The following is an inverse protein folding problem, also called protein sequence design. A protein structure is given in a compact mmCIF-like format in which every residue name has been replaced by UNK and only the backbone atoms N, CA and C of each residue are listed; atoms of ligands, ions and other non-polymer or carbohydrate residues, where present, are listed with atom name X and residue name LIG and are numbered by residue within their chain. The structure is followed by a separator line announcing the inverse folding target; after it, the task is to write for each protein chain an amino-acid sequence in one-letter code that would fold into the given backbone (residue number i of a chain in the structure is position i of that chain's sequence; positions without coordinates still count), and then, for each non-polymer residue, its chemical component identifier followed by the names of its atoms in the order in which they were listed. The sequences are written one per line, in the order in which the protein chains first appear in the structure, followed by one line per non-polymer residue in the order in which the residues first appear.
data_IF_602670365660
#
_entry.id   IF_602670365660
#
_cell.length_a   1.000
_cell.length_b   1.000
_cell.length_c   1.000
_cell.angle_alpha   90.00
_cell.angle_beta   90.00
_cell.angle_gamma   90.00
#
_symmetry.space_group_name_H-M   'P 1'
#
loop_
_entity.id
_entity.type
_entity.pdbx_description
1 polymer ?
#
# COMPACT_ATOMS: atom_id res chain seq x y z
N UNK A 1 0.27 -12.83 22.89
CA UNK A 1 2.09 -13.76 22.31
C UNK A 1 2.32 -12.67 21.51
N UNK A 2 3.83 -12.68 22.26
CA UNK A 2 4.83 -11.35 22.35
C UNK A 2 5.68 -12.34 21.32
N UNK A 3 5.94 -11.53 20.07
CA UNK A 3 6.96 -11.87 19.26
C UNK A 3 7.80 -10.76 19.02
N UNK A 4 9.09 -11.31 19.40
CA UNK A 4 10.56 -10.57 19.15
C UNK A 4 11.19 -10.59 17.71
N UNK A 5 11.73 -9.37 17.69
CA UNK A 5 12.28 -9.30 16.30
C UNK A 5 13.70 -10.45 16.20
N UNK A 6 13.61 -11.22 15.00
CA UNK A 6 15.59 -11.55 14.94
C UNK A 6 15.95 -11.45 13.96
N UNK A 7 14.99 -11.35 12.78
CA UNK A 7 14.96 -11.55 11.44
C UNK A 7 14.48 -10.15 10.48
N UNK A 8 14.76 -9.51 9.96
CA UNK A 8 13.89 -8.28 9.45
C UNK A 8 14.27 -8.34 7.72
N UNK A 9 13.66 -8.57 6.89
CA UNK A 9 13.59 -8.72 5.55
C UNK A 9 13.16 -6.91 5.19
N UNK A 10 14.11 -6.62 4.64
CA UNK A 10 13.82 -5.51 4.24
C UNK A 10 14.21 -4.59 2.55
N UNK A 11 13.25 -4.77 2.06
CA UNK A 11 13.70 -4.52 0.53
C UNK A 11 12.31 -3.14 0.16
N UNK A 12 12.89 -1.64 0.11
CA UNK A 12 12.46 -0.73 -0.36
C UNK A 12 13.10 0.12 -1.28
N UNK A 13 11.98 0.69 -2.45
CA UNK A 13 12.22 2.00 -3.19
C UNK A 13 12.77 3.04 -2.83
N UNK A 14 11.72 3.85 -1.73
CA UNK A 14 12.30 4.84 -1.43
C UNK A 14 12.87 4.90 0.24
N UNK A 15 14.45 5.29 0.19
CA UNK A 15 14.77 5.06 2.07
C UNK A 15 15.02 6.37 2.43
N UNK A 16 14.29 7.11 2.29
CA UNK A 16 13.74 8.45 3.17
C UNK A 16 13.48 7.70 4.83
N UNK A 17 14.11 8.11 5.44
CA UNK A 17 14.12 7.60 7.31
C UNK A 17 14.41 6.58 7.39
N UNK A 18 15.12 5.37 6.49
CA UNK A 18 14.85 4.11 7.05
C UNK A 18 16.25 4.49 7.42
N UNK A 19 17.33 5.04 7.41
CA UNK A 19 18.38 4.87 8.03
C UNK A 19 18.14 5.08 9.90
N UNK A 20 17.25 5.43 10.13
CA UNK A 20 16.81 5.46 11.86
C UNK A 20 16.45 4.18 12.07
N UNK A 21 15.48 3.28 10.75
CA UNK A 21 15.14 1.65 11.50
C UNK A 21 16.48 1.15 11.11
N UNK A 22 16.98 1.02 10.39
CA UNK A 22 17.81 0.25 10.36
C UNK A 22 19.10 0.28 11.52
N UNK A 23 19.54 1.74 12.17
CA UNK A 23 20.08 1.97 12.72
C UNK A 23 19.20 1.28 14.57
N UNK A 24 18.22 1.56 14.32
CA UNK A 24 17.28 0.70 15.61
C UNK A 24 17.23 -0.90 15.27
N UNK A 25 17.29 -1.41 14.45
CA UNK A 25 17.00 -2.84 14.07
C UNK A 25 18.79 -3.10 14.68
N UNK A 26 19.81 -2.56 13.55
CA UNK A 26 21.16 -3.18 14.39
C UNK A 26 21.58 -3.29 16.16
N UNK A 27 20.86 -1.89 17.16
CA UNK A 27 21.06 -1.79 17.85
C UNK A 27 20.05 -2.91 18.75
N UNK A 28 19.44 -3.80 18.36
CA UNK A 28 18.53 -4.67 19.01
C UNK A 28 19.08 -6.00 18.76
N UNK A 29 20.24 -6.16 18.15
CA UNK A 29 20.61 -7.45 17.55
C UNK A 29 19.88 -7.87 16.38
N UNK A 30 18.84 -7.44 15.50
CA UNK A 30 18.11 -7.96 14.55
C UNK A 30 19.08 -7.83 12.96
N UNK A 31 19.04 -9.33 12.70
CA UNK A 31 19.47 -9.60 11.49
C UNK A 31 18.59 -9.02 10.78
N UNK A 32 19.11 -8.26 9.54
CA UNK A 32 18.61 -7.80 8.22
C UNK A 32 19.07 -8.10 6.82
N UNK A 33 17.75 -8.75 6.25
CA UNK A 33 18.15 -9.17 5.04
C UNK A 33 17.43 -8.19 3.81
N UNK A 34 18.50 -8.34 2.98
CA UNK A 34 17.79 -7.39 2.00
C UNK A 34 18.33 -7.58 0.29
N UNK A 35 18.05 -6.76 -0.35
CA UNK A 35 18.08 -7.13 -2.08
C UNK A 35 18.54 -5.73 -2.78
N UNK A 36 19.65 -5.90 -3.53
CA UNK A 36 20.09 -4.80 -4.54
C UNK A 36 20.61 -3.54 -3.86
N UNK A 37 19.67 -2.57 -4.51
CA UNK A 37 19.86 -1.16 -3.95
C UNK A 37 19.60 -0.96 -1.95
N UNK A 38 18.89 -1.60 -1.70
CA UNK A 38 18.95 -1.55 -0.65
C UNK A 38 19.57 -2.05 0.69
N UNK A 39 19.99 -3.21 -0.07
CA UNK A 39 21.16 -3.80 0.83
C UNK A 39 22.32 -3.06 0.95
N UNK A 40 22.72 -2.30 -0.54
CA UNK A 40 23.55 -1.34 -0.89
C UNK A 40 23.67 -0.06 0.11
N UNK A 41 22.34 0.15 0.43
CA UNK A 41 22.15 1.11 1.36
C UNK A 41 22.63 1.48 2.72
N UNK A 42 22.07 -0.14 3.06
CA UNK A 42 22.44 -0.67 4.61
C UNK A 42 23.91 -0.60 4.89
N UNK A 43 24.66 -1.06 3.79
CA UNK A 43 26.14 -1.35 3.67
C UNK A 43 26.43 -0.35 3.67
N UNK A 44 26.70 0.87 3.35
CA UNK A 44 26.40 2.60 3.33
C UNK A 44 26.57 3.20 4.91
N UNK A 45 25.86 2.46 5.78
CA UNK A 45 25.59 2.56 6.92
C UNK A 45 26.93 1.95 8.01
N UNK A 46 27.59 1.15 7.32
CA UNK A 46 28.63 0.07 7.79
C UNK A 46 27.52 -1.02 8.72
N UNK A 47 26.53 -1.11 8.92
CA UNK A 47 25.72 -2.31 9.10
C UNK A 47 25.67 -3.44 8.99
N UNK A 48 25.98 -4.56 8.96
CA UNK A 48 25.43 -5.58 8.23
C UNK A 48 24.62 -5.88 7.93
N UNK A 49 24.64 -6.39 6.47
CA UNK A 49 23.71 -7.36 5.91
C UNK A 49 23.62 -8.18 4.79
N UNK A 50 22.84 -9.23 5.27
CA UNK A 50 22.36 -10.67 4.36
C UNK A 50 21.62 -10.15 3.11
N UNK A 51 22.47 -10.43 1.55
CA UNK A 51 21.92 -10.41 0.66
C UNK A 51 20.78 -11.85 0.72
N UNK A 52 19.61 -11.76 -0.21
CA UNK A 52 18.36 -12.78 -0.36
C UNK A 52 19.54 -13.31 -1.24
N UNK A 53 19.84 -13.21 -2.17
CA UNK A 53 20.51 -13.81 -2.83
C UNK A 53 22.10 -14.73 -2.35
N UNK A 54 22.36 -14.75 -0.99
CA UNK A 54 22.78 -15.59 -0.59
C UNK A 54 22.35 -16.34 0.27
N UNK A 55 21.11 -16.43 0.64
CA UNK A 55 19.91 -16.97 1.33
C UNK A 55 19.60 -18.20 0.35
N UNK A 56 18.90 -17.60 -0.90
CA UNK A 56 18.36 -18.56 -1.75
C UNK A 56 19.16 -19.19 -2.86
N UNK A 57 20.21 -19.15 -3.08
CA UNK A 57 21.06 -19.66 -3.74
C UNK A 57 21.39 -19.27 -5.58
N UNK A 58 19.92 -18.35 -5.64
CA UNK A 58 19.72 -18.17 -6.92
C UNK A 58 19.93 -16.00 -7.17
N UNK A 59 20.45 -15.88 -8.46
CA UNK A 59 20.49 -14.63 -8.81
C UNK A 59 19.20 -14.03 -9.14
N UNK A 60 18.94 -12.67 -9.31
CA UNK A 60 18.28 -12.02 -9.54
C UNK A 60 17.91 -11.94 -11.27
N UNK A 61 16.54 -12.71 -11.76
CA UNK A 61 16.47 -13.22 -13.29
C UNK A 61 15.61 -11.83 -13.51
N UNK A 62 15.65 -11.92 -14.84
CA UNK A 62 14.91 -10.85 -15.91
C UNK A 62 14.98 -9.60 -15.43
N UNK A 63 16.01 -9.31 -15.42
CA UNK A 63 15.93 -7.72 -14.99
C UNK A 63 15.21 -7.19 -13.69
N UNK A 64 15.79 -8.21 -12.73
CA UNK A 64 15.30 -8.09 -10.92
C UNK A 64 13.91 -8.57 -11.08
N UNK A 65 12.77 -8.88 -12.00
CA UNK A 65 11.99 -8.85 -11.88
C UNK A 65 11.38 -9.83 -11.03
N UNK A 66 12.13 -11.04 -10.78
CA UNK A 66 12.32 -12.49 -9.97
C UNK A 66 13.38 -12.43 -8.90
N UNK A 67 13.12 -11.67 -7.86
CA UNK A 67 14.19 -11.20 -6.85
C UNK A 67 13.85 -11.94 -5.82
N UNK A 68 12.66 -11.58 -5.11
CA UNK A 68 12.28 -12.34 -3.88
C UNK A 68 11.15 -13.73 -3.86
N UNK A 69 10.62 -13.73 -4.94
CA UNK A 69 9.61 -14.88 -4.93
C UNK A 69 10.53 -16.14 -5.25
N UNK A 70 10.86 -16.48 -3.88
CA UNK A 70 11.88 -17.90 -3.78
C UNK A 70 11.06 -17.95 -2.07
N UNK A 71 10.82 -19.50 -2.70
CA UNK A 71 10.28 -20.96 -1.10
C UNK A 71 10.96 -20.30 0.05
N UNK A 72 12.40 -19.93 0.35
CA UNK A 72 13.38 -19.64 1.58
C UNK A 72 12.61 -18.32 2.17
N UNK A 73 12.79 -17.46 1.34
CA UNK A 73 11.49 -15.80 1.97
C UNK A 73 10.47 -16.24 2.10
N UNK A 74 9.87 -16.59 1.13
CA UNK A 74 8.67 -17.03 1.53
C UNK A 74 7.81 -17.78 2.53
N UNK A 75 8.58 -19.28 2.59
CA UNK A 75 8.57 -20.40 3.79
C UNK A 75 9.12 -19.27 4.93
N UNK A 76 9.90 -18.38 5.31
CA UNK A 76 10.59 -17.85 6.38
C UNK A 76 9.24 -17.03 7.40
N UNK A 77 8.30 -16.62 6.09
CA UNK A 77 7.48 -15.51 6.34
C UNK A 77 6.11 -16.27 6.68
N UNK A 78 5.66 -17.47 6.01
CA UNK A 78 4.33 -17.86 5.89
C UNK A 78 4.46 -19.35 7.10
N UNK A 79 5.83 -19.96 7.13
CA UNK A 79 5.19 -21.30 8.34
C UNK A 79 4.80 -20.64 9.22
N UNK A 80 3.98 -21.71 10.01
CA UNK A 80 3.36 -21.73 11.32
C UNK A 80 4.12 -22.39 12.21
N UNK A 81 4.77 -21.29 12.82
CA UNK A 81 5.47 -21.77 13.94
C UNK A 81 5.22 -22.39 15.39
N UNK A 82 3.69 -22.93 15.37
CA UNK A 82 2.79 -23.81 16.11
C UNK A 82 2.65 -24.80 15.82
N UNK A 83 2.71 -25.03 13.79
CA UNK A 83 2.72 -26.01 13.45
C UNK A 83 3.96 -26.92 13.58
N UNK A 84 3.70 -28.42 13.99
CA UNK A 84 5.00 -29.37 13.96
C UNK A 84 5.41 -29.81 12.32
N UNK A 85 4.77 -29.51 11.90
CA UNK A 85 5.01 -30.01 10.32
C UNK A 85 5.70 -29.10 9.23
N UNK A 86 5.43 -27.81 9.37
CA UNK A 86 6.10 -26.31 9.10
C UNK A 86 7.15 -26.30 9.53
N UNK A 87 6.78 -26.80 11.24
CA UNK A 87 8.52 -26.63 12.02
C UNK A 87 9.60 -27.57 11.22
N UNK A 88 9.17 -28.64 10.68
CA UNK A 88 10.01 -30.31 10.28
C UNK A 88 10.73 -29.64 8.79
N UNK A 89 9.54 -29.80 7.82
CA UNK A 89 9.95 -28.54 6.47
C UNK A 89 10.86 -27.53 6.60
N UNK A 90 10.97 -26.49 7.32
CA UNK A 90 11.75 -25.59 7.48
C UNK A 90 13.04 -25.92 8.15
N UNK A 91 13.44 -26.84 8.90
CA UNK A 91 14.48 -27.88 9.16
C UNK A 91 14.79 -28.27 8.08
N UNK A 92 13.94 -29.04 7.59
CA UNK A 92 15.02 -29.95 6.54
C UNK A 92 15.53 -28.95 4.98
N UNK A 93 14.49 -27.44 4.92
CA UNK A 93 14.96 -27.26 3.76
C UNK A 93 15.71 -25.95 4.38
N UNK A 94 16.32 -25.82 5.45
CA UNK A 94 17.13 -24.76 6.35
C UNK A 94 16.49 -23.40 5.83
N UNK A 95 15.44 -23.04 6.01
CA UNK A 95 14.82 -21.75 6.05
C UNK A 95 14.55 -21.21 7.28
N UNK A 96 15.30 -19.92 7.45
CA UNK A 96 14.97 -19.22 8.24
C UNK A 96 13.86 -18.99 8.79
N UNK A 97 12.96 -17.90 9.60
CA UNK A 97 11.99 -17.49 10.44
C UNK A 97 12.20 -16.04 9.91
N UNK A 98 11.21 -14.98 9.27
CA UNK A 98 11.26 -13.67 8.99
C UNK A 98 10.19 -13.62 10.13
N UNK A 99 10.75 -12.22 11.09
CA UNK A 99 9.64 -11.77 12.11
C UNK A 99 9.57 -10.56 11.75
N UNK A 100 10.29 -9.73 10.96
CA UNK A 100 10.05 -8.07 10.22
C UNK A 100 9.58 -8.30 8.92
N UNK A 101 8.81 -7.90 8.15
CA UNK A 101 8.69 -6.78 6.72
C UNK A 101 8.59 -6.10 6.53
N UNK A 102 9.52 -5.35 6.16
CA UNK A 102 9.48 -3.90 5.70
C UNK A 102 9.68 -3.69 3.83
N UNK A 103 8.98 -3.33 3.35
CA UNK A 103 8.44 -3.25 2.22
C UNK A 103 8.01 -1.93 1.62
N UNK A 104 8.29 -1.62 0.70
CA UNK A 104 7.09 -0.36 -0.18
C UNK A 104 7.01 -0.78 -1.38
N UNK A 105 5.88 -0.10 -1.96
CA UNK A 105 5.41 -0.50 -3.48
C UNK A 105 6.36 0.60 -4.33
N UNK A 106 6.32 0.21 -5.62
CA UNK A 106 6.75 1.36 -6.64
C UNK A 106 5.79 2.67 -6.59
N UNK A 107 6.45 4.07 -6.94
CA UNK A 107 5.01 5.07 -7.07
C UNK A 107 4.66 4.89 -7.94
N UNK A 108 3.74 3.80 -8.14
CA UNK A 108 2.88 3.59 -9.16
C UNK A 108 2.10 4.84 -10.08
N UNK A 109 1.00 5.23 -9.03
CA UNK A 109 0.21 6.58 -9.20
C UNK A 109 1.33 7.80 -9.64
N UNK A 110 2.68 8.08 -8.76
CA UNK A 110 3.18 9.35 -9.50
C UNK A 110 4.00 9.30 -10.96
N UNK A 111 4.26 7.55 -11.14
CA UNK A 111 4.77 7.43 -12.85
C UNK A 111 3.70 8.04 -13.23
N UNK A 112 2.16 7.44 -13.38
CA UNK A 112 1.31 7.89 -14.20
C UNK A 112 1.33 9.49 -14.60
N UNK A 113 1.31 9.73 -13.13
CA UNK A 113 1.10 11.51 -13.20
C UNK A 113 2.57 12.23 -13.83
N UNK A 114 3.24 12.00 -14.18
CA UNK A 114 4.67 12.27 -14.56
C UNK A 114 4.71 11.85 -16.23
N UNK A 115 3.40 11.46 -16.50
CA UNK A 115 3.49 11.29 -18.26
C UNK A 115 4.43 10.25 -18.71
N UNK A 116 4.83 9.53 -18.05
CA UNK A 116 5.69 8.27 -18.53
C UNK A 116 5.15 7.74 -19.54
N UNK A 117 6.06 6.69 -20.64
CA UNK A 117 5.81 6.29 -21.57
C UNK A 117 5.06 4.50 -20.91
N UNK A 118 4.01 3.83 -22.01
CA UNK A 118 3.60 3.02 -21.30
C UNK A 118 4.51 1.37 -21.02
N UNK A 119 5.63 1.59 -21.86
CA UNK A 119 6.64 0.67 -21.20
C UNK A 119 7.31 0.88 -19.92
N UNK A 120 7.26 2.25 -19.14
CA UNK A 120 7.62 3.03 -17.99
C UNK A 120 7.06 2.46 -16.55
N UNK A 121 5.82 2.80 -17.41
CA UNK A 121 4.43 2.64 -16.39
C UNK A 121 4.29 0.95 -15.95
N UNK A 122 4.62 0.49 -17.13
CA UNK A 122 4.23 -1.20 -16.94
C UNK A 122 5.24 -2.16 -15.94
N UNK A 123 6.83 -1.84 -16.29
CA UNK A 123 8.18 -1.62 -15.34
C UNK A 123 7.96 -1.07 -14.14
N UNK A 124 6.91 -1.02 -13.76
CA UNK A 124 6.38 -0.06 -12.54
C UNK A 124 5.35 -0.80 -11.84
N UNK A 125 5.17 -2.08 -12.12
CA UNK A 125 4.08 -2.81 -11.79
C UNK A 125 4.82 -3.91 -10.44
N UNK A 126 4.77 -4.02 -9.32
CA UNK A 126 5.59 -3.90 -8.77
C UNK A 126 4.88 -5.93 -7.95
N UNK A 127 5.05 -6.97 -9.01
CA UNK A 127 4.86 -8.62 -8.05
C UNK A 127 5.53 -8.96 -6.78
N UNK A 128 6.68 -8.65 -7.02
CA UNK A 128 7.43 -9.13 -5.69
C UNK A 128 7.00 -8.44 -4.44
N UNK A 129 7.18 -7.09 -4.19
CA UNK A 129 6.27 -5.94 -2.75
C UNK A 129 5.12 -6.08 -2.88
N UNK A 130 4.08 -6.72 -3.51
CA UNK A 130 2.74 -6.63 -3.09
C UNK A 130 3.19 -8.48 -2.35
N UNK A 131 3.51 -9.34 -3.10
CA UNK A 131 3.33 -10.49 -2.66
C UNK A 131 4.36 -10.75 -1.38
N UNK A 132 5.02 -9.64 -1.39
CA UNK A 132 5.81 -10.10 0.62
C UNK A 132 4.53 -9.06 1.10
N UNK A 133 4.35 -8.21 1.18
CA UNK A 133 3.05 -7.59 1.55
C UNK A 133 2.11 -8.87 1.94
N UNK A 134 1.21 -9.10 1.25
CA UNK A 134 -0.18 -10.16 1.56
C UNK A 134 0.46 -11.31 2.35
N UNK A 135 2.11 -11.87 2.18
CA UNK A 135 2.30 -12.97 2.84
C UNK A 135 2.54 -12.81 4.33
N UNK A 136 3.18 -11.61 4.59
CA UNK A 136 3.56 -10.88 6.21
C UNK A 136 2.37 -10.75 6.60
N UNK A 137 1.29 -9.91 6.15
CA UNK A 137 0.19 -9.55 6.23
C UNK A 137 -0.64 -11.24 6.68
N UNK A 138 -0.70 -11.93 5.87
CA UNK A 138 -1.80 -13.26 6.29
C UNK A 138 -0.57 -14.00 7.56
N UNK A 139 0.47 -14.14 7.76
CA UNK A 139 0.98 -14.81 8.79
C UNK A 139 1.46 -13.52 10.03
N UNK A 140 0.34 -12.63 9.97
CA UNK A 140 0.29 -11.73 11.19
C UNK A 140 0.45 -12.46 12.60
N UNK A 141 0.20 -13.91 12.98
CA UNK A 141 0.30 -14.30 14.00
C UNK A 141 1.78 -14.47 14.46
N UNK A 142 2.47 -14.03 13.90
CA UNK A 142 4.30 -14.34 13.82
C UNK A 142 4.96 -13.35 13.22
N UNK A 143 4.47 -12.71 12.28
CA UNK A 143 5.46 -11.67 11.40
C UNK A 143 4.30 -10.13 11.63
N UNK A 144 5.26 -9.21 11.55
CA UNK A 144 4.88 -8.11 11.47
C UNK A 144 5.50 -7.06 9.90
N UNK A 145 4.11 -6.68 9.38
CA UNK A 145 4.60 -6.13 8.20
C UNK A 145 4.26 -4.38 8.37
N UNK A 146 5.61 -3.77 7.65
CA UNK A 146 5.88 -2.37 7.54
C UNK A 146 5.46 -2.61 5.59
N UNK A 147 4.30 -1.68 5.20
CA UNK A 147 4.16 -1.80 4.23
C UNK A 147 4.40 0.10 3.59
N UNK A 148 4.85 0.79 4.38
CA UNK A 148 4.72 1.97 3.98
C UNK A 148 6.10 2.88 4.98
N UNK A 149 6.29 4.00 4.77
CA UNK A 149 7.41 4.81 5.51
C UNK A 149 6.21 5.94 6.79
N UNK A 150 4.87 5.94 6.15
CA UNK A 150 4.69 6.30 7.25
C UNK A 150 4.30 5.53 8.36
N UNK A 151 4.64 4.25 8.71
CA UNK A 151 4.52 3.34 10.33
C UNK A 151 5.96 3.46 10.57
N UNK A 152 6.70 4.07 10.03
CA UNK A 152 8.20 4.10 10.62
C UNK A 152 8.20 4.81 11.88
N UNK A 153 6.98 5.78 11.88
CA UNK A 153 7.13 6.39 13.59
C UNK A 153 6.83 5.15 14.65
N UNK A 154 5.99 4.41 14.05
CA UNK A 154 5.50 3.46 14.68
C UNK A 154 6.25 2.24 15.22
N UNK A 155 6.60 1.77 13.98
CA UNK A 155 8.55 0.75 13.99
C UNK A 155 8.78 1.44 14.99
N UNK A 156 9.54 2.96 14.79
CA UNK A 156 10.78 3.31 16.00
C UNK A 156 10.35 3.03 17.25
N UNK A 157 9.20 3.20 17.90
CA UNK A 157 8.26 3.59 18.90
C UNK A 157 8.90 1.52 19.39
N UNK A 158 8.20 1.03 18.71
CA UNK A 158 8.54 -0.50 19.09
C UNK A 158 9.78 -1.14 19.31
N UNK A 159 11.22 -0.24 18.16
CA UNK A 159 12.27 -0.86 18.19
C UNK A 159 13.15 0.09 19.55
N UNK A 160 12.57 1.05 20.14
CA UNK A 160 13.18 1.61 20.97
C UNK A 160 12.33 1.09 22.49
N UNK A 161 11.00 0.39 22.45
CA UNK A 161 11.04 -0.55 23.32
C UNK A 161 11.28 -2.19 23.45
N UNK A 162 12.41 -2.67 22.72
CA UNK A 162 13.01 -3.74 22.79
C UNK A 162 12.20 -4.67 21.93
N UNK A 163 12.35 -3.88 20.82
CA UNK A 163 11.98 -4.54 19.37
C UNK A 163 10.93 -5.85 19.33
N UNK A 164 9.83 -5.83 20.05
CA UNK A 164 8.61 -6.82 20.22
C UNK A 164 7.64 -6.49 20.10
N UNK A 165 6.47 -7.13 19.79
CA UNK A 165 5.15 -7.05 19.01
C UNK A 165 3.93 -7.65 20.32
N UNK A 166 3.23 -7.30 20.48
CA UNK A 166 1.51 -8.07 20.43
C UNK A 166 0.86 -8.33 19.37
N UNK A 167 -0.20 -9.10 19.25
CA UNK A 167 -0.59 -9.66 18.57
C UNK A 167 -1.66 -8.65 18.55
N UNK A 168 -2.36 -8.01 18.76
CA UNK A 168 -3.05 -7.01 18.62
C UNK A 168 -2.40 -5.72 17.87
N UNK A 169 -1.24 -5.51 17.95
CA UNK A 169 0.01 -4.45 17.20
C UNK A 169 -0.05 -4.90 15.47
N UNK A 170 -0.18 -6.23 15.66
CA UNK A 170 0.47 -7.17 14.50
C UNK A 170 -0.95 -7.31 13.55
N UNK A 171 -2.24 -7.35 14.04
CA UNK A 171 -3.42 -7.67 13.41
C UNK A 171 -3.83 -5.80 13.14
N UNK A 172 -3.48 -5.49 13.78
CA UNK A 172 -3.22 -3.31 12.86
C UNK A 172 -2.27 -3.27 11.77
N UNK A 173 -1.28 -3.97 11.84
CA UNK A 173 -0.64 -3.86 11.02
C UNK A 173 -0.59 -3.98 9.52
N UNK A 174 -1.04 -5.57 9.74
CA UNK A 174 -1.90 -6.68 8.73
C UNK A 174 -3.22 -5.74 8.31
N UNK A 175 -3.96 -5.53 9.03
CA UNK A 175 -4.79 -4.55 8.47
C UNK A 175 -4.16 -3.54 7.30
N UNK A 176 -3.48 -2.42 8.05
CA UNK A 176 -3.19 -1.24 6.64
C UNK A 176 -2.61 -1.86 5.62
N UNK A 177 -1.96 -2.89 5.76
CA UNK A 177 -0.82 -4.04 4.77
C UNK A 177 -1.89 -4.18 4.18
N UNK A 178 -3.33 -4.61 3.90
CA UNK A 178 -4.21 -5.18 2.99
C UNK A 178 -4.69 -3.62 2.34
N UNK A 179 -4.93 -2.94 3.11
CA UNK A 179 -5.07 -1.62 2.55
C UNK A 179 -4.03 -0.77 2.07
N UNK A 180 -3.19 -0.75 1.56
CA UNK A 180 -1.78 -0.40 1.03
C UNK A 180 -2.17 -1.25 -0.27
N UNK A 181 -2.17 -2.87 -0.19
CA UNK A 181 -2.17 -3.40 -1.82
C UNK A 181 -3.52 -2.90 -2.62
N UNK A 182 -4.67 -3.25 -1.65
CA UNK A 182 -5.64 -2.83 -2.08
C UNK A 182 -5.91 -1.64 -3.36
N UNK A 183 -5.18 -0.56 -2.60
CA UNK A 183 -5.15 0.87 -2.97
C UNK A 183 -4.20 1.02 -4.40
N UNK A 184 -3.36 0.01 -4.32
CA UNK A 184 -1.99 -0.24 -5.42
C UNK A 184 -2.62 -0.98 -6.49
N UNK A 185 -3.40 -1.93 -6.27
CA UNK A 185 -3.92 -2.87 -7.15
C UNK A 185 -5.15 -1.82 -7.82
N UNK A 186 -6.42 -1.13 -7.33
CA UNK A 186 -7.27 0.05 -7.75
C UNK A 186 -6.66 0.85 -8.43
N UNK A 187 -5.55 1.52 -8.18
CA UNK A 187 -4.60 2.56 -9.58
C UNK A 187 -4.15 1.85 -10.98
N UNK A 188 -3.50 0.52 -10.44
CA UNK A 188 -3.56 -0.35 -11.69
C UNK A 188 -4.42 -0.68 -12.42
N UNK A 189 -5.49 -1.19 -12.20
CA UNK A 189 -7.03 -1.61 -12.86
C UNK A 189 -7.41 -0.18 -13.26
N UNK A 190 -7.58 1.15 -12.35
CA UNK A 190 -7.78 2.29 -13.33
C UNK A 190 -6.82 2.62 -14.59
N UNK A 191 -5.92 2.52 -14.30
CA UNK A 191 -4.78 2.56 -15.39
C UNK A 191 -5.31 1.82 -16.79
N UNK A 192 -5.11 0.28 -16.58
CA UNK A 192 -5.51 -0.56 -17.68
C UNK A 192 -6.76 -0.03 -18.50
N UNK A 193 -7.94 0.06 -17.63
CA UNK A 193 -9.61 0.30 -17.71
C UNK A 193 -9.27 1.69 -18.79
N UNK A 194 -7.98 2.52 -19.01
CA UNK A 194 -8.05 3.71 -19.73
C UNK A 194 -9.19 4.63 -19.59
N UNK A 195 -9.07 4.81 -17.92
CA UNK A 195 -10.08 5.74 -17.33
C UNK A 195 -8.66 6.62 -17.83
N UNK A 196 -9.29 7.78 -19.12
CA UNK A 196 -7.91 8.82 -19.74
C UNK A 196 -8.47 10.31 -19.15
N UNK A 197 -9.53 10.03 -18.21
CA UNK A 197 -10.49 11.37 -17.60
C UNK A 197 -10.78 10.72 -16.34
N UNK A 198 -10.94 11.02 -15.06
CA UNK A 198 -11.94 10.60 -13.83
C UNK A 198 -13.37 10.69 -14.53
N UNK A 199 -13.94 9.91 -15.11
CA UNK A 199 -15.34 9.93 -15.65
C UNK A 199 -16.46 10.71 -14.83
N UNK A 200 -16.55 12.27 -15.31
CA UNK A 200 -17.73 12.97 -14.76
C UNK A 200 -18.60 11.96 -13.92
N UNK A 201 -19.26 12.39 -12.52
CA UNK A 201 -19.84 11.43 -11.95
C UNK A 201 -21.65 11.05 -12.56
N UNK A 202 -22.04 10.28 -13.76
CA UNK A 202 -23.09 9.87 -14.19
C UNK A 202 -22.88 8.93 -15.00
N UNK A 203 -22.01 8.02 -15.36
CA UNK A 203 -22.14 6.60 -16.17
C UNK A 203 -21.40 5.91 -15.44
N UNK A 204 -21.80 4.89 -14.35
CA UNK A 204 -21.47 3.57 -14.19
C UNK A 204 -23.05 2.95 -13.80
N UNK A 205 -23.31 1.68 -14.57
CA UNK A 205 -24.11 0.87 -14.28
C UNK A 205 -23.55 0.49 -12.68
N UNK A 206 -24.72 0.04 -11.86
CA UNK A 206 -24.41 -0.23 -10.57
C UNK A 206 -24.05 -1.52 -10.45
N UNK A 207 -22.81 -1.96 -11.01
CA UNK A 207 -22.03 -3.46 -10.42
C UNK A 207 -21.89 -3.69 -9.22
N UNK A 208 -22.76 -3.84 -8.95
CA UNK A 208 -22.57 -4.61 -7.48
C UNK A 208 -21.21 -5.32 -6.79
N UNK A 209 -20.29 -5.90 -7.40
CA UNK A 209 -19.57 -6.84 -7.65
C UNK A 209 -17.89 -5.96 -7.69
N UNK A 210 -18.04 -4.25 -7.19
CA UNK A 210 -16.97 -4.08 -7.41
C UNK A 210 -16.35 -3.61 -5.88
N UNK A 211 -14.68 -4.61 -5.58
CA UNK A 211 -14.42 -4.22 -4.39
C UNK A 211 -14.19 -2.94 -3.66
N UNK A 212 -14.58 -2.67 -2.92
CA UNK A 212 -14.57 -1.73 -2.12
C UNK A 212 -12.99 -1.05 -1.89
N UNK A 213 -12.03 -0.77 -2.89
CA UNK A 213 -11.08 0.04 -2.74
C UNK A 213 -11.21 1.12 -1.96
N UNK A 214 -10.29 1.70 -1.07
CA UNK A 214 -10.47 2.68 -0.36
C UNK A 214 -10.93 4.09 -1.36
N UNK A 215 -12.36 4.17 -1.07
CA UNK A 215 -12.66 5.61 -1.42
C UNK A 215 -12.70 6.43 -0.05
N UNK A 216 -12.13 7.49 -0.88
CA UNK A 216 -11.95 8.71 0.14
C UNK A 216 -13.57 9.20 0.64
N UNK A 217 -14.05 8.75 1.64
CA UNK A 217 -15.23 8.67 2.24
C UNK A 217 -15.35 10.11 3.25
N UNK A 218 -15.81 11.52 2.71
CA UNK A 218 -15.97 12.30 3.19
C UNK A 218 -17.48 12.80 4.07
N UNK A 219 -17.65 12.78 5.49
CA UNK A 219 -18.65 13.17 6.06
C UNK A 219 -19.42 13.96 6.00
N UNK A 220 -20.68 13.96 5.38
CA UNK A 220 -21.73 15.25 5.07
C UNK A 220 -22.49 15.49 6.30
N UNK A 221 -23.19 16.38 6.37
CA UNK A 221 -23.41 17.17 7.90
C UNK A 221 -24.70 16.44 8.37
N UNK A 222 -25.27 16.00 7.41
CA UNK A 222 -26.62 14.55 7.46
C UNK A 222 -26.79 14.00 6.20
N UNK A 223 -27.70 13.29 5.88
CA UNK A 223 -28.50 12.51 4.58
C UNK A 223 -29.68 13.44 3.84
N UNK A 224 -30.37 13.19 3.53
CA UNK A 224 -31.52 14.01 2.92
C UNK A 224 -31.74 14.53 4.25
N UNK A 225 -32.23 14.03 5.24
CA UNK A 225 -32.73 14.30 6.83
C UNK A 225 -32.07 14.67 8.19
N UNK A 226 -32.24 15.56 8.48
CA UNK A 226 -31.34 15.35 9.69
C UNK A 226 -31.03 14.06 10.52
N UNK A 227 -31.60 13.38 10.63
CA UNK A 227 -31.51 11.52 11.48
C UNK A 227 -30.82 11.16 10.65
N UNK A 228 -30.84 11.14 9.53
CA UNK A 228 -29.98 10.22 8.11
C UNK A 228 -28.26 10.72 8.09
N UNK A 229 -27.49 9.89 8.51
CA UNK A 229 -26.14 9.78 8.03
C UNK A 229 -26.18 9.73 6.63
N UNK A 230 -25.10 11.00 6.36
CA UNK A 230 -24.69 11.07 4.86
C UNK A 230 -23.06 10.79 4.27
N UNK A 231 -22.61 10.79 3.41
CA UNK A 231 -21.58 10.15 2.97
C UNK A 231 -21.27 10.48 1.59
N UNK A 232 -20.34 11.32 1.09
CA UNK A 232 -19.50 11.67 0.03
C UNK A 232 -18.69 10.80 -0.18
N UNK A 233 -18.21 9.87 -1.72
CA UNK A 233 -17.92 8.95 -1.70
C UNK A 233 -16.40 9.68 -3.18
N UNK A 234 -15.36 9.40 -3.06
CA UNK A 234 -14.45 10.30 -3.59
C UNK A 234 -14.13 11.38 -2.64
N UNK A 235 -12.71 11.96 -3.85
CA UNK A 235 -12.06 13.39 -3.59
C UNK A 235 -13.43 14.08 -3.68
N UNK A 236 -13.76 15.26 -2.48
CA UNK A 236 -14.26 16.11 -2.56
C UNK A 236 -13.81 17.58 -2.95
N UNK A 237 -12.77 17.25 -2.29
CA UNK A 237 -11.70 18.69 -2.71
C UNK A 237 -11.18 18.95 -3.90
N UNK A 238 -11.40 17.83 -4.75
CA UNK A 238 -11.17 18.17 -6.29
C UNK A 238 -12.09 18.89 -6.90
N UNK A 239 -13.12 18.44 -6.61
CA UNK A 239 -14.50 18.24 -7.29
C UNK A 239 -15.57 20.06 -6.61
N UNK A 240 -14.91 19.86 -5.59
CA UNK A 240 -15.43 21.22 -5.12
C UNK A 240 -14.58 22.09 -4.05
N UNK A 241 -14.43 23.57 -4.09
CA UNK A 241 -13.52 24.52 -3.24
C UNK A 241 -14.56 24.74 -2.43
N UNK A 242 -14.72 24.51 -1.26
CA UNK A 242 -15.61 25.24 -0.22
C UNK A 242 -15.05 27.13 0.01
N UNK A 243 -15.19 27.67 -0.30
CA UNK A 243 -14.70 29.32 0.21
C UNK A 243 -14.94 29.47 1.26
N UNK A 244 -16.64 29.19 1.73
CA UNK A 244 -17.23 29.90 2.77
C UNK A 244 -17.97 28.83 3.49
N UNK A 245 -18.80 29.72 4.26
CA UNK A 245 -19.83 28.65 5.16
C UNK A 245 -19.89 27.18 5.98
N UNK A 246 -20.98 26.38 6.23
CA UNK A 246 -21.11 25.64 7.40
C UNK A 246 -20.83 24.26 5.73
N UNK A 247 -20.56 23.24 7.08
CA UNK A 247 -20.24 21.90 6.25
C UNK A 247 -21.40 21.26 5.22
N UNK A 248 -20.63 20.93 3.84
CA UNK A 248 -21.93 20.38 2.87
C UNK A 248 -22.81 19.40 3.39
N UNK A 249 -24.22 19.32 2.68
CA UNK A 249 -25.19 18.51 3.30
C UNK A 249 -25.58 17.66 2.07
N UNK A 250 -26.00 16.60 2.12
CA UNK A 250 -26.36 15.66 1.10
C UNK A 250 -27.24 16.36 0.13
N UNK A 251 -27.86 17.22 0.57
CA UNK A 251 -29.00 18.28 -0.43
C UNK A 251 -28.45 19.20 -1.10
N UNK A 252 -27.27 19.82 -0.64
CA UNK A 252 -26.28 20.55 -0.86
C UNK A 252 -25.71 20.11 -1.95
N UNK A 253 -24.94 19.30 -2.31
CA UNK A 253 -24.75 18.47 -3.19
C UNK A 253 -25.55 18.10 -4.58
N UNK A 254 -26.43 17.26 -3.81
CA UNK A 254 -27.72 17.23 -4.99
C UNK A 254 -28.27 18.39 -5.90
N UNK A 255 -28.50 19.60 -4.86
CA UNK A 255 -28.60 20.67 -5.62
C UNK A 255 -27.68 21.61 -6.43
N UNK A 256 -26.65 21.53 -5.88
CA UNK A 256 -25.13 22.10 -6.84
C UNK A 256 -24.75 21.49 -8.27
N UNK A 257 -25.07 20.09 -7.99
CA UNK A 257 -25.20 18.89 -9.66
C UNK A 257 -26.03 19.72 -10.17
N UNK A 258 -27.19 20.07 -10.10
CA UNK A 258 -28.49 20.20 -10.67
C UNK A 258 -28.55 21.19 -11.43
N UNK A 259 -28.17 22.16 -10.49
CA UNK A 259 -27.62 24.03 -10.83
C UNK A 259 -26.63 23.69 -11.68
N UNK A 260 -25.41 22.87 -11.71
CA UNK A 260 -24.47 22.83 -12.72
C UNK A 260 -24.90 22.32 -13.93
N UNK A 261 -25.59 21.20 -13.48
CA UNK A 261 -26.46 20.76 -15.05
C UNK A 261 -26.83 21.56 -15.81
N UNK A 262 -27.74 22.30 -15.40
CA UNK A 262 -28.69 22.88 -15.92
C UNK A 262 -28.37 24.29 -16.79
N UNK A 263 -27.02 24.57 -15.94
CA UNK A 263 -26.15 25.82 -16.48
C UNK A 263 -25.46 25.20 -17.53
N UNK A 264 -24.85 24.00 -17.87
CA UNK A 264 -24.22 23.56 -18.92
C UNK A 264 -25.17 23.27 -20.31
N UNK A 265 -26.27 22.78 -19.69
CA UNK A 265 -27.44 22.67 -20.70
C UNK A 265 -27.74 24.33 -21.30
N UNK A 266 -27.72 25.25 -21.00
CA UNK A 266 -28.16 26.42 -21.54
C UNK A 266 -26.75 26.75 -22.04
N UNK A 267 -25.62 26.63 -21.59
CA UNK A 267 -24.47 26.75 -22.14
C UNK A 267 -24.19 26.32 -23.99
N UNK A 268 -24.66 25.07 -23.53
CA UNK A 268 -24.99 24.20 -24.95
C UNK A 268 -25.52 24.76 -26.05
N UNK A 269 -27.10 24.86 -25.41
CA UNK A 269 -27.68 25.58 -26.55
C UNK A 269 -27.54 26.88 -27.00
N UNK A 270 -26.98 27.84 -25.89
CA UNK A 270 -26.39 29.14 -27.09
C UNK A 270 -25.30 29.11 -27.74
N UNK A 271 -24.58 28.14 -27.77
CA UNK A 271 -22.80 27.71 -28.44
C UNK A 271 -23.50 26.98 -29.90
N UNK A 272 -24.59 26.70 -29.75
CA UNK A 272 -25.15 25.45 -31.05
C UNK A 272 -25.87 26.78 -31.72
N UNK A 273 -26.81 27.68 -31.25
CA UNK A 273 -27.60 28.67 -32.32
C UNK A 273 -26.76 29.94 -32.55
N UNK A 274 -25.29 30.22 -31.95
CA UNK A 274 -24.63 31.29 -32.76
C UNK A 274 -23.94 30.65 -33.98
N UNK A 275 -24.03 29.26 -34.01
CA UNK A 275 -23.44 28.74 -35.28
C UNK A 275 -24.29 28.15 -36.41
N UNK A 276 -25.61 28.53 -36.49
CA UNK A 276 -26.40 28.76 -37.44
C UNK A 276 -26.34 30.01 -37.81
#
# INVERSE_FOLDING_TARGET
MLIFFHNALVSVFNKDGLDEIIKLLNKNNVKIISTGGTANFIRKLDIPVTEVETITNFPPLFGGRVKTLQPQIFGGILNRRDNIDDQKEKRQHKIEDIDLVIVDLYPFEETIAKGASENEIIEKIDIGGVALIRAAAKNFNNVVVIPSKHQYKKLSEILKKGAKTSLEERKKFAGNAFEVTSAYDSVIRRYFQNFKNPPSMSMMPFDTSMSKGIIDITQLRYGENPHQKGEFIGNLEESFTQLHGKELSYNNLIDTEAAIAIVYDFFSIWWHTRRQ
#
